data_IF_910315411402
#
_entry.id   IF_910315411402
#
_cell.length_a   1.000
_cell.length_b   1.000
_cell.length_c   1.000
_cell.angle_alpha   90.00
_cell.angle_beta   90.00
_cell.angle_gamma   90.00
#
_symmetry.space_group_name_H-M   'P 1'
#
loop_
_entity.id
_entity.type
_entity.pdbx_description
1 polymer ?
#
# COMPACT_ATOMS: atom_id res chain seq x y z
N UNK A 1 -22.03 -48.91 -22.03
CA UNK A 1 -21.34 -47.56 -22.10
C UNK A 1 -21.75 -46.52 -20.62
N UNK A 2 -21.09 -46.23 -19.71
CA UNK A 2 -21.91 -45.94 -18.21
C UNK A 2 -21.13 -43.95 -18.35
N UNK A 3 -22.40 -43.14 -18.53
CA UNK A 3 -21.94 -41.71 -17.96
C UNK A 3 -21.89 -41.67 -16.69
N UNK A 4 -21.16 -41.13 -15.55
CA UNK A 4 -21.06 -40.68 -14.29
C UNK A 4 -21.18 -38.95 -14.63
N UNK A 5 -22.21 -38.46 -14.00
CA UNK A 5 -22.45 -37.29 -13.24
C UNK A 5 -21.66 -37.01 -11.89
N UNK A 6 -21.19 -35.68 -12.03
CA UNK A 6 -20.35 -35.38 -11.40
C UNK A 6 -20.94 -33.96 -10.31
N UNK A 7 -21.17 -33.91 -9.10
CA UNK A 7 -21.64 -32.33 -9.14
C UNK A 7 -20.90 -32.04 -7.93
N UNK A 8 -19.92 -30.72 -8.20
CA UNK A 8 -19.38 -30.05 -6.75
C UNK A 8 -20.42 -29.83 -5.44
N UNK A 9 -20.08 -30.00 -4.32
CA UNK A 9 -21.15 -30.19 -3.06
C UNK A 9 -20.82 -28.06 -3.01
N UNK A 10 -22.04 -27.99 -1.98
CA UNK A 10 -21.53 -26.07 -2.17
C UNK A 10 -20.36 -25.36 -1.56
N UNK A 11 -20.26 -24.35 -2.04
CA UNK A 11 -18.67 -23.90 -2.26
C UNK A 11 -18.78 -23.17 -0.48
N UNK A 12 -17.71 -23.67 0.20
CA UNK A 12 -17.87 -22.75 1.53
C UNK A 12 -16.70 -22.31 1.60
N UNK A 13 -17.44 -20.97 1.63
CA UNK A 13 -16.11 -19.44 1.73
C UNK A 13 -15.51 -19.70 3.48
N UNK A 14 -14.20 -19.55 2.83
CA UNK A 14 -13.12 -19.58 4.38
C UNK A 14 -12.34 -18.07 3.88
N UNK A 15 -11.91 -17.70 4.60
CA UNK A 15 -11.39 -16.49 5.05
C UNK A 15 -11.84 -15.59 6.26
N UNK A 16 -10.83 -14.18 6.44
CA UNK A 16 -11.34 -13.31 7.38
C UNK A 16 -12.69 -12.25 6.64
N UNK A 17 -13.58 -11.94 7.41
CA UNK A 17 -14.40 -11.06 7.60
C UNK A 17 -13.96 -9.91 6.46
N UNK A 18 -12.95 -9.47 7.15
CA UNK A 18 -12.52 -7.84 6.88
C UNK A 18 -11.38 -7.89 5.40
N UNK A 19 -11.36 -9.55 4.76
CA UNK A 19 -10.76 -10.03 3.46
C UNK A 19 -11.73 -9.97 2.61
N UNK A 20 -13.14 -10.00 2.66
CA UNK A 20 -14.63 -10.53 2.12
C UNK A 20 -14.52 -9.39 0.29
N UNK A 21 -14.87 -9.51 -0.38
CA UNK A 21 -15.19 -8.55 -1.58
C UNK A 21 -16.04 -7.30 -0.90
N UNK A 22 -16.72 -7.34 -0.19
CA UNK A 22 -17.59 -6.29 0.39
C UNK A 22 -16.75 -5.14 0.95
N UNK A 23 -15.50 -5.13 1.81
CA UNK A 23 -14.89 -4.59 2.37
C UNK A 23 -13.60 -4.70 1.33
N UNK A 24 -13.13 -5.12 0.59
CA UNK A 24 -12.22 -4.57 -0.42
C UNK A 24 -12.38 -4.03 -1.72
N UNK A 25 -11.43 -3.01 -2.41
CA UNK A 25 -12.01 -2.60 -3.07
C UNK A 25 -10.54 -3.23 -4.64
N UNK A 26 -10.76 -3.50 -5.37
CA UNK A 26 -9.61 -3.99 -6.95
C UNK A 26 -9.71 -3.13 -7.68
N UNK A 27 -8.33 -2.62 -7.84
CA UNK A 27 -8.17 -1.96 -8.96
C UNK A 27 -7.82 -2.63 -10.08
N UNK A 28 -8.68 -2.53 -11.08
CA UNK A 28 -8.11 -3.68 -12.28
C UNK A 28 -7.23 -2.93 -13.21
N UNK A 29 -7.36 -1.47 -13.43
CA UNK A 29 -6.59 -0.72 -14.39
C UNK A 29 -5.14 0.00 -13.41
N UNK A 30 -4.03 0.07 -14.22
CA UNK A 30 -3.18 0.71 -13.84
C UNK A 30 -3.33 2.51 -13.45
N UNK A 31 -3.66 2.96 -14.35
CA UNK A 31 -4.39 4.19 -13.94
C UNK A 31 -5.93 4.29 -12.74
N UNK A 32 -5.93 3.27 -12.77
CA UNK A 32 -7.45 3.35 -11.34
C UNK A 32 -6.75 4.24 -10.30
N UNK A 33 -7.28 4.82 -9.56
CA UNK A 33 -6.98 5.66 -8.26
C UNK A 33 -8.45 5.97 -7.58
N UNK A 34 -8.56 6.46 -6.64
CA UNK A 34 -9.37 6.23 -5.30
C UNK A 34 -8.54 7.61 -4.64
N UNK A 35 -9.12 8.72 -4.81
CA UNK A 35 -8.88 10.21 -4.52
C UNK A 35 -9.87 9.59 -2.84
N UNK A 36 -9.12 10.10 -1.94
CA UNK A 36 -9.54 10.31 -0.14
C UNK A 36 -9.46 11.97 0.07
N UNK A 37 -10.86 12.22 0.05
CA UNK A 37 -11.05 13.65 0.69
C UNK A 37 -10.40 14.38 1.63
N UNK A 38 -10.47 13.64 2.51
CA UNK A 38 -10.63 13.93 4.28
C UNK A 38 -8.94 14.37 4.68
N UNK A 39 -9.19 15.12 5.15
CA UNK A 39 -8.14 15.84 5.84
C UNK A 39 -7.37 14.89 7.20
N UNK A 40 -6.82 13.90 6.83
CA UNK A 40 -5.77 13.02 7.25
C UNK A 40 -4.43 13.60 8.22
N UNK A 41 -4.40 13.74 9.61
CA UNK A 41 -3.72 13.68 9.96
C UNK A 41 -2.29 13.39 9.41
N UNK A 42 -1.59 13.38 9.31
CA UNK A 42 0.02 13.17 9.06
C UNK A 42 0.45 11.57 9.60
N UNK A 43 0.16 11.53 10.88
CA UNK A 43 0.58 10.92 12.05
C UNK A 43 0.77 9.04 11.74
N UNK A 44 -0.30 8.39 10.72
CA UNK A 44 0.00 7.17 10.75
C UNK A 44 -1.11 6.80 9.24
N UNK A 45 -0.39 5.72 8.93
CA UNK A 45 -1.34 5.64 7.19
C UNK A 45 -1.19 3.86 7.64
N UNK A 46 -2.24 3.34 7.62
CA UNK A 46 -2.65 2.05 7.21
C UNK A 46 -3.00 1.31 6.20
N UNK A 47 -2.93 0.02 5.63
CA UNK A 47 -3.78 -0.46 4.50
C UNK A 47 -3.28 -1.60 4.01
N UNK A 48 -4.02 -2.55 3.68
CA UNK A 48 -3.66 -4.40 3.18
C UNK A 48 -3.79 -4.12 1.76
N UNK A 49 -2.56 -4.79 1.43
CA UNK A 49 -2.81 -5.23 -0.26
C UNK A 49 -2.66 -6.37 -0.77
N UNK A 50 -3.50 -7.19 -1.76
CA UNK A 50 -3.34 -8.30 -2.48
C UNK A 50 -2.96 -8.23 -3.85
N UNK A 51 -1.74 -8.65 -3.73
CA UNK A 51 -1.74 -8.42 -6.30
C UNK A 51 -0.68 -9.69 -6.23
N UNK A 52 -0.66 -9.76 -7.74
CA UNK A 52 0.41 -11.00 -8.41
C UNK A 52 1.55 -9.75 -9.10
N UNK A 53 1.05 -8.20 -8.95
CA UNK A 53 2.48 -7.76 -10.19
C UNK A 53 3.68 -7.21 -9.14
N UNK A 54 4.57 -7.71 -9.64
CA UNK A 54 6.03 -6.97 -9.11
C UNK A 54 6.07 -5.76 -9.24
N UNK A 55 5.89 -4.97 -9.87
CA UNK A 55 5.83 -3.64 -9.96
C UNK A 55 4.29 -2.75 -9.80
N UNK A 56 4.57 -2.12 -8.65
CA UNK A 56 2.89 -1.06 -8.05
C UNK A 56 3.89 0.13 -8.21
N UNK A 57 3.90 1.52 -9.10
CA UNK A 57 4.64 2.17 -8.47
C UNK A 57 3.82 3.02 -7.19
N UNK A 58 2.49 3.24 -7.12
CA UNK A 58 1.83 4.31 -6.37
C UNK A 58 0.87 3.68 -5.70
N UNK A 59 0.71 2.79 -4.45
CA UNK A 59 0.00 2.16 -3.71
C UNK A 59 -1.06 3.38 -2.76
N UNK A 60 -0.29 4.29 -2.34
CA UNK A 60 -0.46 5.53 -1.58
C UNK A 60 0.54 6.52 -2.12
N UNK A 61 -0.77 7.77 -2.57
CA UNK A 61 0.16 9.24 -2.78
C UNK A 61 -0.41 10.08 -2.33
N UNK A 62 0.48 11.07 -1.51
CA UNK A 62 -0.22 12.34 -1.52
C UNK A 62 0.24 13.35 -1.82
N UNK A 63 -0.11 14.26 -2.12
CA UNK A 63 0.91 15.22 -2.48
C UNK A 63 0.31 16.99 -1.82
N UNK A 64 0.95 17.82 -1.20
CA UNK A 64 0.49 19.13 -0.78
C UNK A 64 0.86 20.45 -1.80
N UNK A 65 -0.41 21.00 -1.83
CA UNK A 65 0.03 22.54 -2.54
C UNK A 65 1.33 23.25 -2.20
N UNK A 66 1.94 23.32 -0.90
CA UNK A 66 2.95 23.29 -0.09
C UNK A 66 4.74 22.98 -0.33
N UNK A 67 4.32 21.88 -1.73
CA UNK A 67 5.49 20.85 -2.27
C UNK A 67 5.78 19.57 -1.40
N UNK A 68 4.91 19.07 -0.60
CA UNK A 68 5.11 18.12 0.19
C UNK A 68 4.55 17.04 -0.75
N UNK A 69 5.32 15.61 -0.75
CA UNK A 69 4.71 14.70 -1.51
C UNK A 69 5.32 13.23 -0.41
N UNK A 70 4.45 11.98 -0.69
CA UNK A 70 4.35 10.82 0.14
C UNK A 70 4.10 9.65 -1.46
N UNK A 71 4.74 8.60 -1.08
CA UNK A 71 4.57 7.90 -2.37
C UNK A 71 4.77 6.35 -1.83
N UNK A 72 3.87 5.64 -1.70
CA UNK A 72 4.57 4.23 -1.30
C UNK A 72 4.22 3.38 -2.41
N UNK A 73 5.22 2.36 -3.18
CA UNK A 73 5.29 1.44 -4.23
C UNK A 73 6.19 0.14 -3.84
N UNK A 74 5.79 -0.93 -4.24
CA UNK A 74 5.81 -2.40 -4.50
C UNK A 74 7.37 -2.42 -6.22
N UNK A 75 8.65 -2.91 -5.53
CA UNK A 75 9.47 -3.14 -7.05
C UNK A 75 9.88 -4.77 -6.18
N UNK A 76 9.90 -5.13 -7.94
CA UNK A 76 10.38 -6.95 -7.84
C UNK A 76 9.54 -7.71 -6.96
N UNK A 77 8.28 -7.23 -6.72
CA UNK A 77 7.51 -8.12 -5.95
C UNK A 77 7.95 -8.58 -4.35
N UNK A 78 8.90 -7.66 -4.22
CA UNK A 78 9.76 -8.28 -2.80
C UNK A 78 10.39 -6.57 -1.90
N UNK A 79 10.59 -5.28 -2.50
CA UNK A 79 10.77 -4.39 -1.79
C UNK A 79 9.39 -3.31 -1.63
N UNK A 80 9.03 -2.86 -0.70
CA UNK A 80 8.49 -2.12 -0.41
C UNK A 80 9.07 -0.67 -0.55
N UNK A 81 8.65 0.70 -1.03
CA UNK A 81 9.37 1.94 -1.09
C UNK A 81 8.63 3.00 -0.92
N UNK A 82 9.13 3.24 0.32
CA UNK A 82 8.36 4.92 0.58
C UNK A 82 9.33 5.96 0.40
N UNK A 83 8.55 6.64 -0.73
CA UNK A 83 9.61 8.23 -1.03
C UNK A 83 8.33 9.66 -0.48
N UNK A 84 9.25 10.18 0.65
CA UNK A 84 9.14 11.63 0.95
C UNK A 84 9.54 12.68 0.50
N UNK A 85 8.67 13.76 0.10
CA UNK A 85 9.35 14.83 -0.77
C UNK A 85 9.24 16.28 0.52
N UNK A 86 10.05 17.30 0.59
CA UNK A 86 9.36 18.35 1.38
C UNK A 86 9.83 19.62 0.17
N UNK A 87 9.13 20.72 0.33
CA UNK A 87 9.09 21.99 -0.38
C UNK A 87 10.51 22.41 -0.33
N UNK A 88 11.47 22.04 0.16
CA UNK A 88 13.18 21.96 -0.31
C UNK A 88 13.67 21.48 -1.17
N UNK A 89 12.83 20.44 -1.78
CA UNK A 89 13.31 19.29 -2.68
C UNK A 89 14.05 18.43 -2.15
N UNK A 90 14.43 18.07 -0.49
CA UNK A 90 15.18 17.00 0.22
C UNK A 90 13.95 15.77 -0.16
N UNK A 91 14.42 14.46 -0.78
CA UNK A 91 14.07 13.42 -0.96
C UNK A 91 14.67 12.38 0.16
N UNK A 92 13.61 11.90 1.01
CA UNK A 92 13.89 11.18 2.14
C UNK A 92 13.32 9.38 1.67
N UNK A 93 14.09 8.67 1.49
CA UNK A 93 13.55 7.44 0.98
C UNK A 93 13.81 6.51 2.28
N UNK A 94 13.05 5.46 2.52
CA UNK A 94 12.81 4.54 3.43
C UNK A 94 12.10 2.85 2.59
N UNK A 95 13.13 2.10 2.72
CA UNK A 95 12.62 0.91 2.03
C UNK A 95 13.30 -0.31 2.63
N UNK A 96 11.90 -1.51 2.56
CA UNK A 96 12.00 -3.07 3.30
C UNK A 96 12.58 -3.61 2.28
N UNK A 97 13.33 -4.81 2.05
CA UNK A 97 13.58 -5.29 1.43
C UNK A 97 12.56 -7.19 2.16
N UNK A 98 11.51 -7.62 1.28
CA UNK A 98 11.04 -8.59 2.06
C UNK A 98 11.64 -9.95 1.29
N UNK A 99 12.05 -11.09 2.04
CA UNK A 99 13.12 -12.73 1.75
C UNK A 99 11.48 -13.33 1.36
N UNK A 100 10.36 -12.77 1.54
CA UNK A 100 9.32 -13.32 0.83
C UNK A 100 8.49 -12.24 -0.05
N UNK A 101 8.12 -13.11 -1.13
CA UNK A 101 7.31 -12.60 -2.14
C UNK A 101 5.92 -12.01 -1.60
N UNK A 102 5.80 -10.42 -1.60
CA UNK A 102 4.80 -10.04 -1.43
C UNK A 102 3.72 -9.67 -2.80
N UNK A 103 3.92 -10.58 -3.66
CA UNK A 103 3.29 -10.58 -4.79
C UNK A 103 2.89 -12.01 -4.91
N UNK A 104 1.86 -12.43 -3.82
CA UNK A 104 2.08 -13.96 -3.73
C UNK A 104 0.99 -14.35 -3.79
N UNK A 105 -0.15 -13.47 -3.78
CA UNK A 105 -2.08 -13.00 -3.98
C UNK A 105 -2.31 -13.39 -2.32
N UNK A 106 -1.20 -13.36 -1.42
CA UNK A 106 -1.88 -12.90 0.14
C UNK A 106 -1.96 -11.59 0.42
N UNK A 107 -2.77 -11.31 2.04
CA UNK A 107 -2.50 -10.28 2.24
C UNK A 107 -1.48 -9.84 2.98
N UNK A 108 -1.22 -8.40 2.99
CA UNK A 108 0.47 -8.11 2.99
C UNK A 108 0.06 -6.60 3.48
N UNK A 109 0.22 -6.08 4.83
CA UNK A 109 -0.26 -5.12 5.67
C UNK A 109 1.18 -3.90 5.55
N UNK A 110 0.55 -3.07 4.72
CA UNK A 110 1.73 -2.11 5.05
C UNK A 110 0.93 -0.93 5.97
N UNK A 111 2.26 -0.17 6.96
CA UNK A 111 1.56 1.12 7.78
C UNK A 111 2.71 1.71 7.79
N UNK A 112 2.54 3.13 7.72
CA UNK A 112 3.36 4.17 7.57
C UNK A 112 3.39 5.03 8.65
N UNK A 113 3.88 5.49 9.65
CA UNK A 113 3.71 6.00 11.27
C UNK A 113 5.06 7.52 11.05
N UNK A 114 4.50 8.33 11.08
CA UNK A 114 5.11 9.48 11.37
C UNK A 114 5.24 10.27 13.23
N UNK A 115 6.03 10.10 14.04
CA UNK A 115 6.97 9.77 15.22
C UNK A 115 7.92 10.35 15.77
N UNK A 116 7.72 11.31 16.86
CA UNK A 116 8.85 11.45 17.33
C UNK A 116 10.05 12.20 16.36
N UNK A 117 9.79 13.00 15.60
CA UNK A 117 11.24 12.90 14.69
C UNK A 117 11.51 12.30 13.15
N UNK A 118 10.99 10.69 13.46
CA UNK A 118 11.19 9.38 12.56
C UNK A 118 9.98 8.94 11.55
N UNK A 119 10.45 8.65 10.48
CA UNK A 119 9.26 7.95 10.09
C UNK A 119 9.58 6.83 9.75
N UNK A 120 8.55 5.62 9.77
CA UNK A 120 8.45 4.27 10.42
C UNK A 120 7.66 3.64 9.43
N UNK A 121 8.20 2.94 8.31
CA UNK A 121 7.57 1.95 7.09
C UNK A 121 8.07 0.45 8.08
N UNK A 122 6.64 0.16 8.33
CA UNK A 122 5.96 -1.25 8.62
C UNK A 122 5.66 -2.31 7.38
N UNK A 123 6.12 -3.96 7.09
CA UNK A 123 5.81 -4.44 6.03
C UNK A 123 5.14 -5.62 6.57
N UNK A 124 4.33 -5.92 6.94
CA UNK A 124 3.60 -7.46 8.03
C UNK A 124 4.29 -7.25 9.38
N UNK A 125 5.58 -7.56 9.57
CA UNK A 125 6.81 -7.39 10.56
C UNK A 125 8.00 -7.08 10.42
N UNK A 126 8.02 -6.47 9.41
CA UNK A 126 9.77 -6.01 8.84
C UNK A 126 9.43 -4.27 9.46
N UNK A 127 10.26 -3.90 9.83
CA UNK A 127 10.20 -2.67 9.84
C UNK A 127 11.58 -1.65 9.44
N UNK A 128 11.08 -0.75 9.07
CA UNK A 128 12.51 0.43 8.66
C UNK A 128 12.13 1.83 8.86
N UNK A 129 12.93 2.62 9.51
CA UNK A 129 12.77 3.68 10.07
C UNK A 129 14.05 4.75 9.78
N UNK A 130 13.80 6.03 9.41
CA UNK A 130 14.62 7.21 8.89
C UNK A 130 14.02 8.10 9.78
N UNK A 131 15.43 9.52 10.18
CA UNK A 131 15.07 10.37 10.91
C UNK A 131 14.25 11.35 9.72
N UNK A 132 13.27 12.32 10.23
CA UNK A 132 12.48 13.18 9.39
C UNK A 132 12.19 14.09 10.48
N UNK A 133 12.83 15.14 10.44
CA UNK A 133 12.54 16.32 10.96
C UNK A 133 11.74 17.46 10.11
N UNK A 134 10.14 17.27 10.29
CA UNK A 134 9.60 17.78 9.43
C UNK A 134 8.10 17.97 9.86
N UNK A 135 7.24 18.93 10.18
CA UNK A 135 5.56 18.60 10.15
C UNK A 135 5.04 19.03 8.77
N UNK A 136 4.46 18.01 8.47
CA UNK A 136 3.38 18.45 7.28
C UNK A 136 2.28 19.14 7.34
N UNK A 137 2.11 19.90 6.16
CA UNK A 137 0.86 20.25 6.59
C UNK A 137 -0.95 20.00 5.76
N UNK A 138 -1.73 20.35 6.01
CA UNK A 138 -2.85 19.54 5.42
C UNK A 138 -2.61 19.13 4.12
N UNK A 139 -3.36 17.99 3.34
CA UNK A 139 -2.75 17.68 2.68
C UNK A 139 -3.93 16.36 1.74
N UNK A 140 -4.17 16.68 0.65
CA UNK A 140 -4.82 15.30 -0.12
C UNK A 140 -4.64 13.80 -0.12
N UNK A 141 -4.94 12.98 -0.21
CA UNK A 141 -4.32 11.70 -0.35
C UNK A 141 -4.91 10.80 -1.39
N UNK A 142 -4.14 9.95 -1.87
CA UNK A 142 -5.17 9.12 -2.90
C UNK A 142 -4.48 7.69 -3.00
N UNK A 143 -5.17 6.49 -2.90
CA UNK A 143 -4.68 5.79 -3.33
C UNK A 143 -4.90 4.91 -5.10
N UNK A 144 -3.71 4.35 -5.20
CA UNK A 144 -3.72 3.68 -6.80
C UNK A 144 -2.51 2.74 -7.39
N UNK A 145 -2.18 2.36 -8.63
CA UNK A 145 -1.87 1.22 -9.02
C UNK A 145 -1.08 1.76 -10.24
N UNK A 146 -0.51 3.42 -10.25
CA UNK A 146 0.41 3.58 -11.80
C UNK A 146 1.47 3.13 -12.22
N UNK A 147 1.36 2.44 -13.31
CA UNK A 147 3.08 1.79 -13.63
C UNK A 147 3.27 3.33 -14.57
N UNK A 148 4.87 3.70 -13.88
CA UNK A 148 6.11 4.91 -14.45
C UNK A 148 6.30 4.09 -16.00
#
# INVERSE_FOLDING_TARGET
>A
MGTATMTLGPLVCYGEAGHAPSQAVTLKHLSAKIPISESFGWTRFEFEFRTNQAEISNFLTAAASSGYGLNVGLTNGHRVVLNLRNSAASELTVSIMSQSKLNDLKWHRITVEFLKGEVRLTVDKLNAFEKFEHTFPETRFSFGAMKN
#
